data_IF_900800082439
#
_entry.id   IF_900800082439
#
_cell.length_a   1.000
_cell.length_b   1.000
_cell.length_c   1.000
_cell.angle_alpha   90.00
_cell.angle_beta   90.00
_cell.angle_gamma   90.00
#
_symmetry.space_group_name_H-M   'P 1'
#
loop_
_entity.id
_entity.type
_entity.pdbx_description
1 polymer ?
#
# COMPACT_ATOMS: atom_id res chain seq x y z
N UNK A 1 -31.62 -8.27 20.15
CA UNK A 1 -31.15 -6.74 19.46
C UNK A 1 -29.55 -6.22 19.72
N UNK A 2 -28.73 -6.95 18.53
CA UNK A 2 -27.15 -6.59 19.23
C UNK A 2 -27.29 -4.59 18.83
N UNK A 3 -27.16 -4.09 19.85
CA UNK A 3 -26.73 -2.73 19.58
C UNK A 3 -25.36 -3.06 19.08
N UNK A 4 -25.22 -2.54 17.85
CA UNK A 4 -24.28 -2.12 16.92
C UNK A 4 -23.59 -0.81 17.82
N UNK A 5 -22.81 -0.45 19.09
CA UNK A 5 -22.24 0.18 19.35
C UNK A 5 -21.10 1.15 18.06
N UNK A 6 -20.99 2.68 17.85
CA UNK A 6 -20.40 2.92 16.98
C UNK A 6 -18.75 2.76 17.21
N UNK A 7 -18.45 2.93 16.06
CA UNK A 7 -16.86 2.28 16.60
C UNK A 7 -16.08 2.78 17.31
N UNK A 8 -15.20 2.76 17.86
CA UNK A 8 -14.40 3.56 18.99
C UNK A 8 -13.42 4.49 18.07
N UNK A 9 -13.51 6.08 17.21
CA UNK A 9 -12.64 6.40 16.99
C UNK A 9 -11.15 6.39 17.24
N UNK A 10 -10.34 6.38 16.11
CA UNK A 10 -9.33 5.52 16.07
C UNK A 10 -8.47 3.86 16.66
N UNK A 11 -9.61 2.84 17.24
CA UNK A 11 -9.22 1.93 17.37
C UNK A 11 -9.85 0.83 16.46
N UNK A 12 -11.10 1.35 15.46
CA UNK A 12 -11.61 0.22 15.01
C UNK A 12 -12.26 1.01 13.78
N UNK A 13 -12.25 0.48 12.20
CA UNK A 13 -13.04 1.35 11.10
C UNK A 13 -14.38 0.71 11.27
N UNK A 14 -15.33 2.09 10.87
CA UNK A 14 -16.53 1.77 9.51
C UNK A 14 -16.01 2.04 8.61
N UNK A 15 -17.33 1.44 8.27
CA UNK A 15 -17.68 1.78 6.03
C UNK A 15 -17.79 2.90 6.10
N UNK A 16 -18.24 2.94 6.58
CA UNK A 16 -18.30 4.93 6.16
C UNK A 16 -17.77 5.38 6.83
N UNK A 17 -16.79 5.48 7.34
CA UNK A 17 -15.03 6.26 7.80
C UNK A 17 -14.78 5.91 6.25
N UNK A 18 -14.66 4.48 5.60
CA UNK A 18 -13.71 3.92 4.44
C UNK A 18 -14.50 4.61 3.43
N UNK A 19 -15.45 5.08 3.65
CA UNK A 19 -16.19 5.21 2.22
C UNK A 19 -16.00 7.10 1.99
N UNK A 20 -15.54 7.74 3.11
CA UNK A 20 -15.25 9.24 2.97
C UNK A 20 -13.71 9.77 2.61
N UNK A 21 -13.08 8.54 3.00
CA UNK A 21 -11.59 8.93 2.58
C UNK A 21 -11.46 9.07 0.80
N UNK A 22 -12.75 8.49 0.33
CA UNK A 22 -12.45 9.20 -1.32
C UNK A 22 -12.68 10.57 -1.82
N UNK A 23 -13.39 11.55 -0.69
CA UNK A 23 -12.71 12.77 -0.48
C UNK A 23 -11.40 13.36 -0.82
N UNK A 24 -10.59 12.54 0.76
CA UNK A 24 -9.39 12.64 0.63
C UNK A 24 -8.17 12.76 -0.16
N UNK A 25 -8.99 11.59 -1.33
CA UNK A 25 -7.88 11.46 -2.31
C UNK A 25 -7.53 12.02 -3.27
N UNK A 26 -7.88 13.29 -3.28
CA UNK A 26 -7.53 14.46 -3.83
C UNK A 26 -6.29 15.68 -3.12
N UNK A 27 -6.20 15.32 -1.87
CA UNK A 27 -5.04 15.70 -1.43
C UNK A 27 -3.70 14.92 -1.28
N UNK A 28 -3.85 13.85 -1.72
CA UNK A 28 -2.53 12.54 -2.08
C UNK A 28 -2.56 12.48 -3.58
N UNK A 29 -1.36 13.01 -3.97
CA UNK A 29 -1.47 12.86 -5.11
C UNK A 29 -0.80 11.35 -5.66
N UNK A 30 -1.22 10.49 -5.41
CA UNK A 30 -0.93 8.68 -5.61
C UNK A 30 -0.35 8.54 -7.32
N UNK A 31 -1.83 8.52 -7.84
CA UNK A 31 -1.63 8.43 -9.52
C UNK A 31 -1.16 9.72 -10.12
N UNK A 32 -0.26 9.90 -11.42
CA UNK A 32 -0.45 11.13 -11.91
C UNK A 32 -1.72 10.93 -13.14
N UNK A 33 -2.02 12.48 -13.71
CA UNK A 33 -2.08 12.90 -14.71
C UNK A 33 -1.42 13.30 -15.80
N UNK A 34 -1.59 13.23 -17.06
CA UNK A 34 -0.92 13.44 -18.02
C UNK A 34 -0.23 14.94 -18.12
N UNK A 35 -0.88 16.15 -17.33
CA UNK A 35 -0.31 17.37 -17.41
C UNK A 35 0.26 17.52 -15.53
N UNK A 36 0.76 16.26 -14.70
CA UNK A 36 1.69 16.45 -13.38
C UNK A 36 2.32 15.36 -13.04
N UNK A 37 3.29 14.99 -12.78
CA UNK A 37 4.55 14.24 -12.54
C UNK A 37 4.25 14.19 -11.04
N UNK A 38 4.13 12.33 -10.83
CA UNK A 38 4.02 11.90 -9.61
C UNK A 38 5.01 10.95 -9.37
N UNK A 39 5.73 10.43 -8.01
CA UNK A 39 6.89 9.47 -7.90
C UNK A 39 6.94 8.28 -8.51
N UNK A 40 5.10 8.07 -8.44
CA UNK A 40 4.20 6.33 -8.61
C UNK A 40 4.64 6.29 -10.25
N UNK A 41 4.74 7.40 -10.93
CA UNK A 41 5.09 7.20 -12.66
C UNK A 41 5.55 6.09 -12.93
N UNK A 42 6.80 5.69 -12.51
CA UNK A 42 7.99 4.67 -12.80
C UNK A 42 7.42 3.60 -12.64
N UNK A 43 6.29 3.19 -10.96
CA UNK A 43 5.60 2.02 -11.11
C UNK A 43 4.42 2.59 -11.88
N UNK A 44 3.68 2.67 -12.07
CA UNK A 44 2.49 2.93 -12.95
C UNK A 44 2.55 2.97 -14.11
N UNK A 45 3.56 3.27 -15.14
CA UNK A 45 4.25 2.63 -16.22
C UNK A 45 5.33 1.43 -16.03
N UNK A 46 4.70 0.40 -15.64
CA UNK A 46 5.43 -1.05 -15.84
C UNK A 46 6.69 -0.98 -16.76
N UNK A 47 7.74 -1.47 -16.88
CA UNK A 47 8.72 -1.38 -17.88
C UNK A 47 8.43 -2.95 -18.47
N UNK A 48 7.35 -3.71 -18.47
CA UNK A 48 7.05 -5.16 -19.50
C UNK A 48 6.78 -4.39 -20.72
N UNK A 49 7.45 -4.12 -21.75
CA UNK A 49 7.18 -3.91 -23.42
C UNK A 49 6.18 -5.27 -23.66
N UNK A 50 5.12 -4.71 -24.07
CA UNK A 50 4.08 -5.35 -24.70
C UNK A 50 2.87 -5.05 -24.87
N UNK A 51 1.78 -5.49 -26.05
CA UNK A 51 1.23 -5.49 -27.45
C UNK A 51 -0.45 -4.78 -26.73
N UNK A 52 -0.63 -3.29 -26.24
CA UNK A 52 -1.55 -2.69 -26.17
C UNK A 52 -1.69 -1.43 -26.59
N UNK A 53 -1.89 -0.87 -27.84
CA UNK A 53 -1.72 0.16 -28.10
C UNK A 53 -3.32 0.86 -28.69
N UNK A 54 -3.81 1.49 -28.13
CA UNK A 54 -5.14 2.26 -28.40
C UNK A 54 -5.30 3.05 -29.54
N UNK A 55 -5.52 3.31 -30.26
CA UNK A 55 -6.10 4.47 -31.49
C UNK A 55 -6.18 5.28 -30.84
N UNK A 56 -5.33 6.06 -30.92
CA UNK A 56 -5.44 7.55 -30.41
C UNK A 56 -6.17 8.94 -30.98
N UNK A 57 -5.46 9.20 -32.55
CA UNK A 57 -5.63 10.37 -33.67
C UNK A 57 -4.66 10.02 -34.19
N UNK A 58 -5.01 10.52 -35.98
CA UNK A 58 -4.35 10.37 -37.18
C UNK A 58 -3.40 11.87 -37.32
N UNK A 59 -2.18 11.95 -37.21
CA UNK A 59 -1.86 13.24 -38.00
C UNK A 59 -0.86 13.33 -38.79
N UNK A 60 -0.91 14.52 -39.74
CA UNK A 60 0.48 14.23 -40.54
C UNK A 60 1.12 13.85 -39.94
N UNK A 61 2.32 12.88 -41.03
CA UNK A 61 3.35 12.26 -40.81
C UNK A 61 4.14 13.48 -40.72
N UNK A 62 5.49 13.08 -40.01
CA UNK A 62 6.78 13.96 -39.93
C UNK A 62 7.98 13.06 -39.62
N UNK A 63 9.10 13.85 -40.22
CA UNK A 63 10.18 13.09 -40.54
C UNK A 63 10.90 12.49 -39.35
N UNK A 64 10.88 11.10 -39.12
CA UNK A 64 10.79 10.09 -37.93
C UNK A 64 10.04 9.48 -36.99
N UNK A 65 9.00 10.07 -37.55
CA UNK A 65 7.86 8.51 -37.32
C UNK A 65 8.17 7.29 -37.79
N UNK A 66 7.61 6.50 -36.86
CA UNK A 66 7.83 5.02 -37.76
C UNK A 66 6.45 4.65 -38.96
N UNK A 67 7.30 4.48 -40.10
CA UNK A 67 6.65 4.22 -41.45
C UNK A 67 5.66 3.04 -41.36
N UNK A 68 5.95 2.27 -40.27
CA UNK A 68 4.54 1.23 -39.89
C UNK A 68 3.46 1.62 -39.38
N UNK A 69 3.41 2.91 -38.95
CA UNK A 69 2.46 3.30 -38.32
C UNK A 69 1.51 4.13 -39.56
N UNK A 70 1.66 4.45 -40.70
CA UNK A 70 1.19 5.00 -41.61
C UNK A 70 -0.26 4.60 -41.71
N UNK A 71 -1.40 5.80 -41.82
CA UNK A 71 -2.79 4.80 -42.14
C UNK A 71 -2.60 5.12 -43.44
N UNK A 72 -2.29 4.07 -44.30
CA UNK A 72 -2.41 3.98 -45.62
C UNK A 72 -3.84 4.49 -46.28
N UNK A 73 -5.04 4.44 -45.63
CA UNK A 73 -6.28 4.33 -46.43
C UNK A 73 -6.52 5.92 -46.07
N UNK A 74 -6.15 6.96 -44.86
CA UNK A 74 -6.50 8.62 -44.78
C UNK A 74 -5.30 9.08 -45.51
N UNK A 75 -4.42 8.21 -46.03
CA UNK A 75 -3.86 8.60 -46.86
C UNK A 75 -3.98 8.81 -48.12
N UNK A 76 -4.15 7.68 -48.72
CA UNK A 76 -5.12 7.27 -50.08
C UNK A 76 -5.89 8.90 -50.25
N UNK A 77 -6.78 9.32 -49.17
CA UNK A 77 -7.86 10.10 -49.16
C UNK A 77 -7.50 11.57 -49.29
N UNK A 78 -6.52 11.57 -48.44
CA UNK A 78 -6.11 13.00 -48.79
C UNK A 78 -4.52 13.54 -49.06
N UNK A 79 -4.26 12.55 -49.70
CA UNK A 79 -3.00 12.83 -50.77
C UNK A 79 -1.54 13.34 -50.11
N UNK A 80 -2.22 12.98 -48.94
CA UNK A 80 -0.86 13.33 -47.12
C UNK A 80 -0.50 12.45 -46.70
N UNK A 81 1.02 12.01 -47.16
CA UNK A 81 1.07 10.62 -45.80
C UNK A 81 0.37 11.31 -43.80
N UNK A 82 -0.15 10.06 -43.44
CA UNK A 82 -0.82 10.55 -42.14
C UNK A 82 -0.29 9.25 -41.45
N UNK A 83 0.11 9.56 -39.99
CA UNK A 83 0.87 8.74 -39.15
C UNK A 83 -0.78 8.50 -37.99
N UNK A 84 -0.91 6.82 -37.27
CA UNK A 84 -1.50 6.89 -36.59
C UNK A 84 -0.65 6.84 -35.08
N UNK A 85 -1.03 7.79 -34.42
CA UNK A 85 -0.74 7.93 -33.32
C UNK A 85 -1.40 7.14 -32.51
N UNK A 86 -0.80 6.07 -31.53
CA UNK A 86 -1.63 5.10 -30.48
C UNK A 86 -1.09 5.49 -29.31
N UNK A 87 -2.25 5.14 -27.69
CA UNK A 87 -1.88 5.71 -26.67
C UNK A 87 -1.48 4.51 -26.17
N UNK A 88 -0.89 3.90 -25.23
CA UNK A 88 -0.68 3.26 -24.56
C UNK A 88 -1.44 3.04 -23.51
N UNK A 89 -2.98 2.70 -23.69
CA UNK A 89 -3.57 3.11 -22.32
C UNK A 89 -3.47 1.63 -21.74
N UNK A 90 -2.96 1.16 -20.89
CA UNK A 90 -2.89 0.18 -20.12
C UNK A 90 -3.68 0.40 -18.60
N UNK A 91 -4.89 -0.19 -18.59
CA UNK A 91 -5.28 -0.87 -17.31
C UNK A 91 -4.46 -1.40 -16.24
N UNK A 92 -4.11 -0.88 -15.26
CA UNK A 92 -3.49 -1.73 -14.64
C UNK A 92 -3.74 -2.41 -13.57
N UNK A 93 -3.73 -3.58 -12.93
CA UNK A 93 -4.31 -4.03 -11.91
C UNK A 93 -3.47 -3.62 -10.63
N UNK A 94 -4.01 -3.04 -9.57
CA UNK A 94 -3.82 -2.51 -8.59
C UNK A 94 -4.28 -3.71 -7.44
N UNK A 95 -3.14 -4.25 -6.52
CA UNK A 95 -3.93 -5.02 -5.98
C UNK A 95 -2.95 -4.46 -4.25
N UNK A 96 -3.48 -4.29 -3.40
CA UNK A 96 -3.67 -4.17 -1.89
C UNK A 96 -3.80 -4.97 -1.31
N UNK A 97 -2.77 -5.24 -1.11
CA UNK A 97 -2.37 -6.36 0.40
C UNK A 97 -2.05 -5.83 1.58
N UNK A 98 -2.98 -5.83 2.51
CA UNK A 98 -3.61 -5.26 3.73
C UNK A 98 -3.54 -6.04 5.02
N UNK A 99 -2.90 -5.98 6.02
CA UNK A 99 -2.63 -6.45 7.29
C UNK A 99 -3.89 -6.60 8.02
N UNK A 100 -4.37 -7.30 8.78
CA UNK A 100 -5.18 -6.88 10.34
C UNK A 100 -5.18 -8.27 10.75
N UNK A 101 -4.09 -8.13 11.64
CA UNK A 101 -3.70 -9.24 12.49
C UNK A 101 -3.65 -8.22 14.21
N UNK A 102 -3.56 -9.05 15.10
CA UNK A 102 -3.53 -8.71 16.81
C UNK A 102 -2.34 -7.72 16.62
N UNK A 103 -1.42 -7.86 15.92
CA UNK A 103 -0.22 -7.19 15.84
C UNK A 103 -0.01 -5.66 15.80
N UNK A 104 -1.52 -5.53 14.69
CA UNK A 104 -1.99 -4.48 14.25
C UNK A 104 -2.64 -3.56 15.18
N UNK A 105 -3.69 -4.08 16.09
CA UNK A 105 -4.52 -3.80 17.19
C UNK A 105 -3.63 -3.26 18.07
N UNK A 106 -2.85 -2.22 18.18
CA UNK A 106 -2.45 -1.63 19.44
C UNK A 106 -2.12 0.08 18.34
N UNK A 107 -1.41 0.64 19.33
CA UNK A 107 -1.21 2.18 19.19
C UNK A 107 -1.41 3.51 20.03
N UNK A 108 -0.56 4.10 20.30
CA UNK A 108 0.04 5.30 21.49
C UNK A 108 0.11 6.88 20.67
N UNK A 109 -0.39 6.85 19.31
CA UNK A 109 -0.55 7.86 18.94
C UNK A 109 -2.19 8.09 18.01
N UNK A 110 -2.28 8.36 17.22
CA UNK A 110 -3.50 8.75 17.06
C UNK A 110 -4.21 8.06 16.90
N UNK A 111 -4.13 6.73 16.45
CA UNK A 111 -4.94 5.69 15.86
C UNK A 111 -4.36 4.16 16.34
N UNK A 112 -4.92 3.59 16.51
CA UNK A 112 -4.13 1.69 15.99
C UNK A 112 -3.69 1.67 14.48
N UNK A 113 -2.32 1.20 14.53
CA UNK A 113 -1.36 0.55 13.26
C UNK A 113 -2.78 -0.15 12.41
N UNK A 114 -3.99 -0.75 13.07
CA UNK A 114 -4.95 -1.75 12.34
C UNK A 114 -5.91 -0.24 11.30
N UNK A 115 -6.23 0.39 11.96
CA UNK A 115 -6.95 1.43 11.46
C UNK A 115 -6.20 2.47 10.35
N UNK A 116 -5.12 2.89 11.00
CA UNK A 116 -4.11 3.42 9.66
C UNK A 116 -4.20 2.55 8.53
N UNK A 117 -3.85 1.56 8.96
CA UNK A 117 -3.64 -0.01 7.46
C UNK A 117 -4.96 0.61 7.08
N UNK A 118 -6.14 0.24 7.18
CA UNK A 118 -7.37 0.21 6.36
C UNK A 118 -7.62 1.41 5.85
N UNK A 119 -7.06 2.69 6.63
CA UNK A 119 -7.28 3.76 5.94
C UNK A 119 -6.48 4.04 4.90
N UNK A 120 -5.53 3.77 4.55
CA UNK A 120 -4.15 3.88 3.78
C UNK A 120 -4.91 2.76 2.40
N UNK A 121 -5.84 1.45 2.59
CA UNK A 121 -5.61 0.47 1.90
C UNK A 121 -7.00 1.58 1.49
N UNK A 122 -7.73 2.00 1.71
CA UNK A 122 -9.12 2.77 1.66
C UNK A 122 -8.78 3.64 0.57
N UNK A 123 -7.79 4.81 1.16
CA UNK A 123 -7.29 5.95 0.39
C UNK A 123 -6.77 5.48 -1.43
N UNK A 124 -5.99 4.42 -1.16
CA UNK A 124 -5.35 4.17 -2.66
C UNK A 124 -6.38 3.34 -3.36
N UNK A 125 -7.44 2.74 -2.80
CA UNK A 125 -8.44 2.06 -3.60
C UNK A 125 -9.11 3.22 -4.42
N UNK A 126 -9.49 3.71 -3.69
CA UNK A 126 -10.32 5.17 -4.20
C UNK A 126 -9.73 6.00 -5.29
N UNK A 127 -8.40 6.08 -4.99
CA UNK A 127 -7.35 7.17 -6.15
C UNK A 127 -7.15 5.92 -7.21
N UNK A 128 -7.04 4.37 -6.56
CA UNK A 128 -7.26 3.88 -7.70
C UNK A 128 -8.10 4.07 -8.96
N UNK A 129 -9.20 3.67 -8.09
CA UNK A 129 -10.63 3.57 -8.86
C UNK A 129 -11.01 5.16 -9.97
N UNK A 130 -10.67 6.08 -9.02
CA UNK A 130 -10.80 7.80 -9.67
C UNK A 130 -9.65 7.72 -11.16
N UNK A 131 -8.89 6.81 -11.09
CA UNK A 131 -7.78 6.95 -11.82
C UNK A 131 -8.24 5.70 -13.38
N UNK A 132 -8.98 5.16 -13.18
CA UNK A 132 -9.60 4.39 -13.85
C UNK A 132 -9.12 3.18 -13.85
N UNK A 133 -8.44 2.45 -12.92
CA UNK A 133 -7.35 1.48 -12.63
C UNK A 133 -8.55 0.08 -12.37
N UNK A 134 -8.44 -0.61 -12.33
CA UNK A 134 -8.88 -2.45 -11.74
C UNK A 134 -8.43 -2.15 -9.90
N UNK A 135 -8.95 -2.33 -9.64
CA UNK A 135 -8.53 -2.09 -7.81
C UNK A 135 -9.01 -3.22 -7.21
N UNK A 136 -8.12 -4.16 -6.58
CA UNK A 136 -8.18 -5.65 -5.36
C UNK A 136 -7.52 -5.37 -4.56
N UNK A 137 -7.74 -6.69 -4.10
CA UNK A 137 -6.92 -6.78 -2.99
C UNK A 137 -6.87 -8.57 -1.98
N UNK A 138 -6.38 -8.23 -0.90
CA UNK A 138 -5.86 -9.53 0.31
C UNK A 138 -6.12 -8.51 1.35
N UNK A 139 -6.88 -8.89 2.03
CA UNK A 139 -7.08 -8.62 3.66
C UNK A 139 -6.16 -9.85 4.19
N UNK A 140 -5.49 -9.66 4.92
CA UNK A 140 -4.94 -10.90 5.63
C UNK A 140 -4.55 -10.68 7.21
N UNK A 141 -4.59 -11.88 7.87
CA UNK A 141 -4.59 -11.59 9.61
C UNK A 141 -3.96 -13.30 10.05
N UNK A 142 -4.58 -13.08 11.38
CA UNK A 142 -3.13 -14.41 12.10
C UNK A 142 -4.03 -15.70 11.33
N UNK A 143 -5.23 -15.91 10.94
CA UNK A 143 -6.46 -17.25 10.74
C UNK A 143 -6.59 -17.23 9.16
N UNK A 144 -7.19 -15.99 8.79
CA UNK A 144 -8.08 -15.84 7.67
C UNK A 144 -7.64 -15.07 6.83
N UNK A 145 -7.61 -15.19 5.33
CA UNK A 145 -7.36 -13.94 4.09
C UNK A 145 -8.39 -14.02 3.26
N UNK A 146 -9.06 -12.60 3.26
CA UNK A 146 -10.00 -12.76 2.17
C UNK A 146 -9.50 -12.16 1.07
N UNK A 147 -10.19 -12.29 -0.47
CA UNK A 147 -9.11 -11.65 -1.21
C UNK A 147 -10.43 -11.45 -2.61
N UNK A 148 -10.21 -10.52 -2.61
CA UNK A 148 -11.11 -9.87 -4.02
C UNK A 148 -10.61 -9.38 -5.03
N UNK A 149 -10.82 -9.75 -6.21
CA UNK A 149 -10.28 -10.30 -7.56
C UNK A 149 -9.53 -8.29 -8.50
N UNK A 150 -8.85 -7.90 -8.77
CA UNK A 150 -8.69 -6.30 -9.58
C UNK A 150 -10.13 -6.06 -10.51
N UNK A 151 -10.78 -5.32 -10.33
CA UNK A 151 -11.81 -5.12 -10.90
C UNK A 151 -12.00 -3.43 -11.45
N UNK A 152 -12.31 -2.80 -12.44
CA UNK A 152 -12.48 -1.57 -12.61
C UNK A 152 -14.06 -1.43 -11.96
N UNK A 153 -14.53 -1.40 -10.70
CA UNK A 153 -15.64 -1.25 -10.04
C UNK A 153 -15.77 -0.76 -8.82
N UNK A 154 -16.93 0.02 -8.47
CA UNK A 154 -16.83 0.78 -7.29
C UNK A 154 -17.69 -0.42 -6.29
N UNK A 155 -18.41 -1.70 -6.80
CA UNK A 155 -19.05 -2.52 -5.94
C UNK A 155 -18.02 -3.54 -5.34
N UNK A 156 -16.87 -3.97 -6.63
CA UNK A 156 -15.88 -4.45 -6.42
C UNK A 156 -15.11 -3.71 -5.05
N UNK A 157 -14.77 -2.57 -4.71
CA UNK A 157 -13.97 -1.99 -4.27
C UNK A 157 -14.57 -1.95 -2.63
N UNK A 158 -16.17 -1.78 -2.96
CA UNK A 158 -16.95 -1.56 -1.23
C UNK A 158 -17.16 -3.32 -0.89
N UNK A 159 -16.87 -3.64 -1.69
CA UNK A 159 -17.03 -5.10 -0.98
C UNK A 159 -15.45 -5.56 -0.89
N UNK A 160 -14.51 -4.87 -0.81
CA UNK A 160 -13.77 -5.01 -0.49
C UNK A 160 -12.78 -4.61 1.43
N UNK A 161 -13.44 -3.30 0.90
CA UNK A 161 -13.96 -2.24 2.06
C UNK A 161 -14.37 -2.75 3.42
N UNK A 162 -15.93 -3.46 2.77
CA UNK A 162 -16.37 -4.00 4.09
C UNK A 162 -16.01 -5.58 4.27
N UNK A 163 -15.13 -6.05 3.84
CA UNK A 163 -14.55 -7.36 4.17
C UNK A 163 -13.51 -6.71 5.14
N UNK A 164 -12.55 -5.99 4.61
CA UNK A 164 -11.45 -5.19 5.83
C UNK A 164 -12.00 -4.51 6.83
N UNK A 165 -13.41 -3.81 7.09
CA UNK A 165 -14.36 -3.43 8.53
C UNK A 165 -14.51 -4.71 8.77
N UNK A 166 -14.93 -5.97 8.25
CA UNK A 166 -15.46 -7.25 9.08
C UNK A 166 -14.10 -7.57 10.03
N UNK A 167 -12.90 -7.81 9.18
CA UNK A 167 -11.72 -8.39 9.62
C UNK A 167 -11.12 -7.31 11.13
N UNK A 168 -11.20 -5.89 10.52
CA UNK A 168 -10.96 -5.13 11.94
C UNK A 168 -11.36 -5.42 12.98
N UNK A 169 -13.28 -4.77 12.81
CA UNK A 169 -14.14 -5.68 14.11
C UNK A 169 -13.72 -6.72 14.60
N UNK A 170 -13.06 -7.52 13.96
CA UNK A 170 -12.91 -9.00 15.08
C UNK A 170 -11.57 -8.86 15.51
N UNK A 171 -10.97 -7.85 15.62
CA UNK A 171 -9.59 -7.89 16.27
C UNK A 171 -9.87 -7.58 17.72
N UNK A 172 -9.26 -8.88 18.58
CA UNK A 172 -8.83 -8.86 20.13
C UNK A 172 -7.42 -9.08 19.97
N UNK A 173 -7.20 -8.57 21.43
CA UNK A 173 -5.77 -9.20 22.22
C UNK A 173 -6.24 -10.25 22.72
N UNK A 174 -6.49 -11.35 22.54
CA UNK A 174 -6.84 -12.68 22.83
C UNK A 174 -6.54 -13.80 21.43
N UNK A 175 -6.22 -13.26 20.39
CA UNK A 175 -6.13 -14.31 19.81
C UNK A 175 -4.22 -14.74 19.05
N UNK A 176 -4.07 -15.85 18.84
CA UNK A 176 -3.17 -16.11 18.65
C UNK A 176 -2.45 -15.64 17.37
N UNK A 177 -0.58 -14.87 17.78
CA UNK A 177 -0.41 -14.50 16.74
C UNK A 177 0.97 -14.97 15.70
N UNK A 178 -0.08 -15.02 14.40
CA UNK A 178 0.58 -15.66 12.90
C UNK A 178 1.76 -15.63 12.98
N UNK A 179 3.13 -15.36 12.91
CA UNK A 179 4.55 -14.78 12.69
C UNK A 179 4.54 -14.82 11.15
N UNK A 180 4.20 -15.77 10.13
CA UNK A 180 4.62 -16.25 9.05
C UNK A 180 2.92 -15.75 8.22
N UNK A 181 2.35 -14.84 8.33
CA UNK A 181 1.23 -14.22 7.82
C UNK A 181 1.48 -13.50 6.54
N UNK A 182 2.07 -12.78 6.92
CA UNK A 182 2.72 -11.91 5.80
C UNK A 182 3.47 -12.83 4.31
N UNK A 183 4.35 -13.82 4.58
CA UNK A 183 4.38 -14.81 3.72
C UNK A 183 3.44 -15.60 3.17
N UNK A 184 2.62 -16.41 4.26
CA UNK A 184 1.54 -17.01 3.42
C UNK A 184 0.21 -16.19 2.61
N UNK A 185 0.60 -14.72 2.77
CA UNK A 185 -0.48 -13.67 2.06
C UNK A 185 -0.06 -13.58 0.56
N UNK A 186 1.92 -13.32 0.77
CA UNK A 186 2.63 -12.95 -0.32
C UNK A 186 2.69 -14.16 -1.29
N UNK A 187 2.45 -15.32 -0.87
CA UNK A 187 2.39 -16.81 -1.73
C UNK A 187 1.23 -16.91 -2.14
N UNK A 188 -0.07 -16.38 -1.70
CA UNK A 188 -1.48 -16.60 -2.17
C UNK A 188 -1.75 -15.59 -3.06
N UNK A 189 -0.98 -13.90 -3.02
CA UNK A 189 -0.45 -13.05 -4.64
C UNK A 189 -0.24 -13.69 -5.49
N UNK A 190 0.82 -14.22 -5.78
CA UNK A 190 1.46 -14.62 -6.63
C UNK A 190 0.88 -15.69 -7.26
N UNK A 191 -0.19 -16.56 -6.96
CA UNK A 191 -0.95 -17.59 -7.07
C UNK A 191 -2.36 -16.72 -8.09
N UNK A 192 -2.32 -15.41 -7.88
CA UNK A 192 -3.53 -14.77 -8.03
C UNK A 192 -3.00 -13.72 -9.34
N UNK A 193 -2.01 -12.82 -8.93
CA UNK A 193 -1.38 -11.64 -9.66
C UNK A 193 -0.63 -12.33 -10.92
N UNK A 194 -0.95 -11.47 -11.83
CA UNK A 194 -1.11 -11.32 -12.97
C UNK A 194 0.69 -10.48 -13.53
N UNK A 195 1.23 -10.76 -14.54
CA UNK A 195 2.85 -9.68 -14.58
C UNK A 195 1.94 -8.40 -15.09
N UNK A 196 2.56 -7.42 -14.65
CA UNK A 196 2.31 -5.77 -14.52
C UNK A 196 1.36 -5.17 -13.72
N UNK A 197 1.26 -6.22 -12.84
CA UNK A 197 0.36 -5.71 -11.73
C UNK A 197 1.28 -4.57 -10.53
N UNK A 198 0.56 -3.23 -9.93
CA UNK A 198 0.53 -2.68 -8.90
C UNK A 198 0.45 -3.77 -7.61
N UNK A 199 1.13 -3.88 -6.97
CA UNK A 199 0.93 -4.83 -5.72
C UNK A 199 1.50 -3.70 -4.32
N UNK A 200 0.55 -3.68 -3.47
CA UNK A 200 0.86 -2.33 -2.44
C UNK A 200 0.75 -3.53 -0.99
N UNK A 201 1.95 -3.39 -0.25
CA UNK A 201 1.91 -3.86 0.73
C UNK A 201 1.79 -3.11 1.76
N UNK A 202 0.45 -3.03 2.91
CA UNK A 202 0.58 -2.61 4.04
C UNK A 202 0.54 -3.36 5.20
N UNK A 203 1.73 -3.58 5.68
CA UNK A 203 1.81 -4.35 7.03
C UNK A 203 2.76 -4.07 8.15
N UNK A 204 2.76 -4.20 9.27
CA UNK A 204 3.22 -4.17 10.37
C UNK A 204 5.00 -4.33 10.08
N UNK A 205 5.98 -3.61 10.64
CA UNK A 205 7.35 -3.35 10.25
C UNK A 205 7.81 -4.71 10.96
N UNK A 206 7.47 -5.43 11.81
CA UNK A 206 8.02 -6.62 12.36
C UNK A 206 7.64 -7.78 12.00
N UNK A 207 6.78 -7.45 10.55
CA UNK A 207 6.17 -9.03 9.90
C UNK A 207 6.78 -9.28 9.01
N UNK A 208 8.20 -9.23 8.39
CA UNK A 208 9.22 -8.89 7.92
C UNK A 208 9.83 -10.39 8.12
N UNK A 209 9.79 -11.44 7.65
CA UNK A 209 10.49 -12.47 7.69
C UNK A 209 11.66 -13.13 6.98
N UNK A 210 12.74 -13.90 6.95
CA UNK A 210 13.54 -14.31 5.39
C UNK A 210 11.85 -14.90 4.17
N UNK A 211 11.16 -15.95 4.79
CA UNK A 211 10.14 -16.54 3.67
C UNK A 211 9.49 -15.57 2.88
N UNK A 212 8.70 -14.30 4.04
CA UNK A 212 8.28 -12.84 2.89
C UNK A 212 9.29 -12.28 2.08
N UNK A 213 10.70 -11.92 2.48
CA UNK A 213 11.68 -11.30 1.92
C UNK A 213 11.78 -12.29 0.52
N UNK A 214 11.60 -13.51 0.38
CA UNK A 214 12.13 -14.40 -0.52
C UNK A 214 10.81 -14.21 -1.25
N UNK A 215 10.07 -14.31 -0.88
CA UNK A 215 8.54 -13.80 -1.58
C UNK A 215 8.21 -12.03 -2.56
N UNK A 216 8.95 -11.25 -1.80
CA UNK A 216 8.56 -10.14 -1.88
C UNK A 216 9.84 -10.48 -3.24
N UNK A 217 11.01 -10.88 -3.28
CA UNK A 217 11.80 -11.05 -4.31
C UNK A 217 11.37 -11.62 -5.70
N UNK A 218 10.31 -12.82 -5.62
CA UNK A 218 10.18 -13.28 -6.45
C UNK A 218 9.04 -12.39 -7.16
N UNK A 219 8.05 -12.03 -6.42
CA UNK A 219 7.13 -10.93 -6.83
C UNK A 219 7.48 -9.68 -7.56
N UNK A 220 8.52 -8.79 -7.36
CA UNK A 220 9.18 -7.52 -8.11
C UNK A 220 9.57 -8.23 -9.29
N UNK A 221 9.79 -9.93 -9.70
CA UNK A 221 10.74 -10.12 -11.05
C UNK A 221 9.55 -9.49 -11.94
N UNK A 222 8.44 -9.78 -11.70
CA UNK A 222 6.48 -9.80 -12.91
C UNK A 222 6.02 -8.54 -12.45
N UNK A 223 5.72 -8.07 -10.80
CA UNK A 223 4.84 -7.07 -10.53
C UNK A 223 5.80 -6.12 -10.11
N UNK A 224 5.29 -4.58 -10.08
CA UNK A 224 6.17 -3.48 -9.46
C UNK A 224 5.34 -3.51 -7.92
N UNK A 225 6.62 -3.42 -7.02
CA UNK A 225 5.79 -2.94 -5.53
C UNK A 225 5.71 -1.86 -4.90
N UNK A 226 5.41 -1.23 -3.88
CA UNK A 226 5.20 -0.26 -3.08
C UNK A 226 4.65 -1.27 -1.88
N UNK A 227 5.68 -0.15 -0.94
CA UNK A 227 6.14 -1.39 0.37
C UNK A 227 5.43 -0.09 1.82
N UNK A 228 4.47 -0.09 2.31
CA UNK A 228 4.32 0.37 3.40
C UNK A 228 4.25 0.00 4.73
N UNK A 229 5.59 -0.77 5.55
CA UNK A 229 5.49 -1.01 6.58
C UNK A 229 5.28 -0.19 7.42
N UNK A 230 4.05 -0.20 8.52
CA UNK A 230 3.27 0.40 9.55
C UNK A 230 4.18 0.31 11.28
N UNK A 231 4.42 1.38 11.88
CA UNK A 231 4.75 1.87 12.94
C UNK A 231 4.19 2.46 13.81
N UNK A 232 4.34 2.15 15.13
CA UNK A 232 3.79 3.31 16.20
C UNK A 232 5.25 3.77 17.47
N UNK A 233 4.93 4.53 17.84
CA UNK A 233 6.21 5.52 18.47
C UNK A 233 6.38 4.04 19.46
N UNK A 234 6.00 3.80 19.87
CA UNK A 234 6.26 2.88 21.06
C UNK A 234 7.09 1.69 20.38
N UNK A 235 6.97 1.51 19.29
CA UNK A 235 7.67 0.19 18.03
C UNK A 235 9.21 0.85 18.52
N UNK A 236 9.63 2.10 18.75
CA UNK A 236 11.02 2.60 18.11
C UNK A 236 11.16 2.60 19.72
N UNK A 237 11.17 3.63 20.35
CA UNK A 237 11.35 3.94 21.81
C UNK A 237 10.41 3.77 22.66
N UNK A 238 11.04 2.90 23.88
CA UNK A 238 10.31 3.20 25.18
C UNK A 238 10.73 4.76 25.79
N UNK A 239 9.64 5.12 26.33
CA UNK A 239 9.49 6.16 27.29
C UNK A 239 9.89 5.96 28.57
N UNK A 240 10.40 7.19 29.26
CA UNK A 240 11.21 7.12 30.08
C UNK A 240 10.23 7.39 31.12
N UNK A 241 9.35 6.68 31.70
CA UNK A 241 8.33 6.75 32.58
C UNK A 241 8.21 5.64 33.61
N UNK A 242 9.04 4.79 34.13
CA UNK A 242 9.91 4.10 35.40
C UNK A 242 9.09 2.89 34.99
N UNK A 243 8.23 2.44 36.14
CA UNK A 243 7.64 0.83 35.93
C UNK A 243 6.61 0.84 34.54
N UNK A 244 6.85 0.30 33.76
CA UNK A 244 5.87 -0.23 32.83
C UNK A 244 4.93 -1.50 32.77
N UNK A 245 3.86 -1.74 32.97
CA UNK A 245 3.58 -3.06 32.75
C UNK A 245 2.59 -3.17 31.51
N UNK A 246 3.18 -4.34 30.50
CA UNK A 246 3.06 -5.07 29.35
C UNK A 246 1.91 -6.29 29.44
N UNK A 247 0.99 -6.50 28.99
CA UNK A 247 0.16 -7.44 29.08
C UNK A 247 -0.20 -8.17 27.97
N UNK A 248 0.28 -9.73 27.76
CA UNK A 248 -0.13 -10.20 26.22
C UNK A 248 -0.28 -11.63 26.82
N UNK A 249 -2.07 -11.99 26.33
CA UNK A 249 -2.64 -13.25 26.86
C UNK A 249 -2.61 -13.48 28.28
N UNK A 250 -2.82 -13.05 28.63
CA UNK A 250 -3.03 -13.07 30.30
C UNK A 250 -1.05 -13.30 30.92
N UNK A 251 -0.47 -13.50 30.08
CA UNK A 251 0.51 -12.80 31.11
C UNK A 251 1.52 -11.67 31.06
N UNK A 252 2.21 -11.38 32.13
CA UNK A 252 2.53 -9.69 32.37
C UNK A 252 4.49 -9.84 32.58
N UNK A 253 4.31 -8.26 31.86
CA UNK A 253 5.98 -8.26 31.94
C UNK A 253 5.73 -6.63 32.69
N UNK A 254 6.92 -6.70 33.07
CA UNK A 254 7.05 -5.63 34.28
C UNK A 254 8.14 -5.02 33.82
N UNK A 255 8.75 -3.78 32.89
CA UNK A 255 9.72 -3.43 32.72
C UNK A 255 10.19 -1.82 33.39
N UNK A 256 11.08 -1.45 34.05
CA UNK A 256 11.59 -0.44 34.38
C UNK A 256 12.07 -0.02 33.22
N UNK A 257 11.60 1.37 32.81
CA UNK A 257 11.62 1.94 31.18
C UNK A 257 12.38 3.18 31.98
N UNK A 258 12.75 3.30 32.52
CA UNK A 258 14.16 4.49 33.10
C UNK A 258 15.58 3.63 33.36
N UNK A 259 15.58 2.64 33.40
CA UNK A 259 17.02 1.92 32.43
C UNK A 259 17.43 2.33 31.36
N UNK A 260 18.35 3.13 31.34
CA UNK A 260 18.80 3.90 30.20
C UNK A 260 19.61 2.59 28.98
N UNK A 261 20.10 1.81 29.73
CA UNK A 261 20.46 0.30 28.63
C UNK A 261 19.59 -0.32 27.77
N UNK A 262 18.35 -0.43 28.32
CA UNK A 262 17.19 -0.94 28.13
C UNK A 262 16.54 -0.50 27.17
N UNK A 263 16.43 0.96 27.16
CA UNK A 263 16.06 2.53 26.37
C UNK A 263 16.81 1.95 25.01
N UNK A 264 18.06 2.31 25.11
CA UNK A 264 19.01 2.07 23.96
C UNK A 264 19.22 0.73 23.45
N UNK A 265 19.12 -0.17 24.08
CA UNK A 265 19.33 -1.62 23.35
C UNK A 265 17.61 -1.80 22.40
N UNK A 266 16.67 -0.99 23.15
CA UNK A 266 15.26 -1.60 22.22
C UNK A 266 15.30 -0.46 20.99
N UNK A 267 15.85 0.85 21.34
CA UNK A 267 15.96 1.60 20.01
C UNK A 267 16.63 0.98 18.72
N UNK A 268 18.15 0.46 19.08
CA UNK A 268 18.90 0.27 18.50
C UNK A 268 18.34 -1.27 17.89
N UNK A 269 17.43 -2.28 18.12
CA UNK A 269 16.25 -3.11 17.93
C UNK A 269 15.95 -2.55 16.59
N UNK A 270 15.20 -1.18 17.02
CA UNK A 270 14.13 -0.54 15.52
C UNK A 270 14.72 -0.04 14.73
N UNK A 271 16.10 0.64 15.02
CA UNK A 271 16.90 1.32 13.77
C UNK A 271 17.33 0.17 13.23
N UNK A 272 17.39 -1.25 13.63
CA UNK A 272 18.06 -2.77 12.53
C UNK A 272 16.95 -2.91 11.54
N UNK A 273 15.44 -3.32 12.39
CA UNK A 273 14.47 -3.03 11.91
C UNK A 273 14.06 -1.91 10.43
N UNK A 274 14.21 -0.86 10.76
CA UNK A 274 14.02 0.31 9.42
C UNK A 274 14.97 -0.04 8.85
N UNK A 275 16.53 0.19 9.22
CA UNK A 275 17.48 -0.42 8.00
C UNK A 275 17.41 -1.74 7.21
N UNK A 276 16.54 -2.35 7.81
CA UNK A 276 16.44 -4.17 6.91
C UNK A 276 15.08 -3.77 5.92
N UNK A 277 14.36 -2.45 6.37
CA UNK A 277 13.22 -3.10 5.34
C UNK A 277 13.84 -1.83 4.08
N UNK A 278 14.54 -0.35 4.40
CA UNK A 278 15.10 0.25 3.64
C UNK A 278 16.37 -0.37 3.07
N UNK A 279 17.05 -1.75 3.10
CA UNK A 279 18.27 -2.89 2.36
C UNK A 279 17.68 -3.24 1.33
N UNK A 280 16.02 -3.67 2.07
CA UNK A 280 15.35 -4.14 1.18
C UNK A 280 15.14 -3.78 0.00
N UNK A 281 14.35 -2.67 0.39
CA UNK A 281 13.67 -1.58 -1.02
C UNK A 281 14.68 -1.02 -2.06
N UNK A 282 15.69 -0.87 -1.54
CA UNK A 282 17.24 -0.45 -2.58
C UNK A 282 17.21 -1.70 -3.23
N UNK A 283 18.08 -3.25 -2.65
CA UNK A 283 17.76 -4.04 -3.00
C UNK A 283 16.78 -4.77 -4.50
N UNK A 284 15.36 -4.77 -3.93
CA UNK A 284 14.70 -4.87 -5.21
C UNK A 284 13.77 -3.53 -5.67
N UNK A 285 15.13 -2.58 -5.48
CA UNK A 285 13.98 -1.48 -6.72
C UNK A 285 12.88 -0.76 -6.32
N UNK A 286 12.33 -1.16 -5.68
CA UNK A 286 10.77 -0.57 -4.92
C UNK A 286 10.99 0.76 -4.02
N UNK A 287 9.56 1.24 -3.90
CA UNK A 287 9.13 2.61 -3.29
C UNK A 287 8.92 1.89 -2.05
N UNK A 288 9.93 2.74 -0.91
CA UNK A 288 9.35 2.73 0.42
C UNK A 288 8.75 3.48 1.47
N UNK A 289 7.50 3.75 1.39
CA UNK A 289 6.72 4.47 2.36
C UNK A 289 6.39 4.17 3.98
N UNK A 290 7.04 4.15 4.65
CA UNK A 290 6.81 3.66 6.17
C UNK A 290 5.55 4.62 6.73
N UNK A 291 4.33 4.14 7.16
CA UNK A 291 3.59 5.07 7.76
C UNK A 291 3.77 4.65 9.54
N UNK A 292 3.48 5.85 9.81
CA UNK A 292 3.21 5.61 12.15
C UNK A 292 2.17 6.21 11.73
N UNK A 293 1.58 6.33 13.69
CA UNK A 293 0.47 6.00 13.89
C UNK A 293 0.41 7.37 14.64
N UNK A 294 1.41 8.53 14.86
CA UNK A 294 2.30 9.58 15.67
C UNK A 294 1.75 10.60 14.60
N UNK A 295 1.23 10.15 13.52
CA UNK A 295 1.07 11.70 12.47
C UNK A 295 0.12 11.60 11.58
N UNK A 296 -0.80 12.01 11.03
CA UNK A 296 -1.90 12.24 10.31
C UNK A 296 -1.42 11.12 8.68
N UNK A 297 -2.17 10.49 8.42
CA UNK A 297 -1.85 9.38 7.34
C UNK A 297 -1.71 10.09 5.63
N UNK A 298 -2.56 11.41 5.53
CA UNK A 298 -2.21 11.75 4.43
C UNK A 298 -1.59 13.15 4.54
N UNK A 299 -1.03 13.95 5.41
CA UNK A 299 0.26 14.44 5.84
C UNK A 299 1.51 13.54 5.23
N UNK A 300 1.77 12.35 5.95
CA UNK A 300 2.22 11.31 5.63
C UNK A 300 2.78 10.96 3.99
N UNK A 301 1.79 10.70 3.71
CA UNK A 301 1.82 10.40 2.10
C UNK A 301 2.22 11.48 1.05
N UNK A 302 1.74 12.53 1.71
CA UNK A 302 2.05 13.49 0.69
C UNK A 302 3.55 14.11 0.75
N UNK A 303 4.29 14.28 2.00
CA UNK A 303 5.79 14.55 2.20
C UNK A 303 6.29 12.74 1.25
N UNK A 304 5.96 11.61 1.17
CA UNK A 304 6.75 10.85 0.75
C UNK A 304 6.64 11.05 -1.13
N UNK A 305 5.77 11.68 -1.46
CA UNK A 305 4.88 11.81 -2.80
C UNK A 305 5.47 13.74 -3.18
N UNK A 306 5.94 14.20 -2.70
CA UNK A 306 6.33 15.74 -2.44
C UNK A 306 7.66 16.13 -2.26
N UNK A 307 9.21 15.25 -2.51
CA UNK A 307 10.54 15.04 -2.48
C UNK A 307 11.17 16.85 -2.47
N UNK A 308 9.91 17.85 -2.91
CA UNK A 308 10.66 19.17 -2.70
C UNK A 308 10.89 19.96 -1.38
N UNK A 309 10.23 19.13 -0.29
CA UNK A 309 10.87 19.76 1.07
C UNK A 309 11.65 18.64 1.69
N UNK A 310 13.03 19.14 1.77
CA UNK A 310 13.95 18.73 2.87
C UNK A 310 13.46 18.39 4.39
N UNK A 311 12.68 17.42 4.45
CA UNK A 311 12.42 17.55 5.96
C UNK A 311 13.60 16.94 6.72
N UNK A 312 13.68 17.39 7.69
CA UNK A 312 14.54 17.29 8.22
C UNK A 312 14.57 15.88 9.49
N UNK A 313 15.29 14.80 9.04
CA UNK A 313 15.58 13.56 10.36
C UNK A 313 16.98 13.78 10.07
N UNK A 314 17.34 14.46 11.30
CA UNK A 314 18.69 14.31 12.26
C UNK A 314 18.64 13.06 13.64
#
# INVERSE_FOLDING_TARGET
MNVILPPEPGIRVSLAELIEMRHRVREVQLFSTPSQRSPLIGLHHSKLRGRGVDFDQVRVYQAGDDVRSIDWRVTARTQEPHTKLFHEERERPIFIMVEQSRRLFFGSGLMFKSVLAAQAASLIGWAALGHNDRVGGLVFGDNEHYEIKPRRSKQSLLQFLNRLVRVNQSLHTESEQNRDALNLALRRAREVLRPGSLVIVICDERALTEGSEQQLSLLSRHCDLLLLPLSDPLDHALPAAGLLRFAERGAQLELDTLNFDLRQTYRAQAEARIAHWELLAQKLRVLLMPLSTQSEMVEQLREYLNPQKPGKYR
#
